data_IF_005076556272
#
_entry.id   IF_005076556272
#
_cell.length_a   1.000
_cell.length_b   1.000
_cell.length_c   1.000
_cell.angle_alpha   90.00
_cell.angle_beta   90.00
_cell.angle_gamma   90.00
#
_symmetry.space_group_name_H-M   'P 1'
#
loop_
_entity.id
_entity.type
_entity.pdbx_description
1 polymer ?
#
# COMPACT_ATOMS: atom_id res chain seq x y z
N UNK A 1 8.86 9.83 16.18
CA UNK A 1 8.16 9.69 14.88
C UNK A 1 8.13 8.18 14.45
N UNK A 2 7.91 7.30 15.59
CA UNK A 2 7.70 6.13 15.59
C UNK A 2 6.51 5.43 14.70
N UNK A 3 5.64 6.51 15.62
CA UNK A 3 3.87 6.11 15.20
C UNK A 3 3.50 6.01 13.72
N UNK A 4 4.04 6.85 12.71
CA UNK A 4 4.04 7.07 11.63
C UNK A 4 4.80 6.15 10.70
N UNK A 5 5.79 5.29 10.84
CA UNK A 5 6.51 4.08 10.61
C UNK A 5 6.05 3.09 10.24
N UNK A 6 4.54 2.74 10.32
CA UNK A 6 4.10 1.29 10.20
C UNK A 6 2.53 1.77 9.41
N UNK A 7 1.99 0.87 9.15
CA UNK A 7 0.13 0.95 8.17
C UNK A 7 -0.69 1.45 9.67
N UNK A 8 -1.10 2.08 9.86
CA UNK A 8 -2.22 2.59 10.28
C UNK A 8 -3.40 1.43 11.12
N UNK A 9 -3.80 1.41 12.05
CA UNK A 9 -4.72 0.32 12.63
C UNK A 9 -5.95 1.01 12.21
N UNK A 10 -6.66 0.05 11.46
CA UNK A 10 -8.08 0.96 10.76
C UNK A 10 -9.23 -0.16 11.36
N UNK A 11 -10.69 0.60 11.04
CA UNK A 11 -11.63 -0.05 11.96
C UNK A 11 -12.34 -0.45 10.20
N UNK A 12 -11.97 -1.51 9.46
CA UNK A 12 -12.60 -1.41 8.07
C UNK A 12 -14.45 -1.83 8.37
N UNK A 13 -14.65 -2.69 9.30
CA UNK A 13 -16.26 -3.41 9.44
C UNK A 13 -16.60 -2.19 9.96
N UNK A 14 -16.16 -1.50 11.19
CA UNK A 14 -16.90 -0.27 11.78
C UNK A 14 -17.35 0.70 11.17
N UNK A 15 -16.51 1.01 9.94
CA UNK A 15 -16.55 1.81 9.36
C UNK A 15 -17.59 1.83 7.84
N UNK A 16 -19.12 2.02 8.16
CA UNK A 16 -20.30 0.95 7.10
C UNK A 16 -20.85 2.43 7.34
N UNK A 17 -20.62 3.58 7.80
CA UNK A 17 -21.86 4.53 7.52
C UNK A 17 -20.64 6.52 7.55
N UNK A 18 -21.49 7.37 7.09
CA UNK A 18 -20.88 8.37 7.16
C UNK A 18 -20.78 9.50 8.25
N UNK A 19 -22.03 8.50 8.89
CA UNK A 19 -22.20 9.01 10.24
C UNK A 19 -21.04 8.97 11.47
N UNK A 20 -20.84 7.44 11.27
CA UNK A 20 -19.57 6.88 11.72
C UNK A 20 -18.16 7.94 11.79
N UNK A 21 -18.03 8.36 10.92
CA UNK A 21 -17.08 9.63 10.72
C UNK A 21 -17.10 10.32 11.83
N UNK A 22 -18.33 10.89 11.72
CA UNK A 22 -18.40 12.17 13.23
C UNK A 22 -18.14 11.65 14.49
N UNK A 23 -17.97 10.35 15.08
CA UNK A 23 -17.79 9.83 16.16
C UNK A 23 -16.69 10.72 17.22
N UNK A 24 -16.67 10.84 18.08
CA UNK A 24 -15.94 11.55 18.80
C UNK A 24 -14.93 10.88 19.72
N UNK A 25 -15.14 9.54 19.56
CA UNK A 25 -14.58 8.93 20.35
C UNK A 25 -13.67 7.62 19.45
N UNK A 26 -13.13 7.05 19.94
CA UNK A 26 -12.18 6.34 19.42
C UNK A 26 -12.87 4.64 19.76
N UNK A 27 -13.59 3.77 18.51
CA UNK A 27 -14.37 2.79 18.88
C UNK A 27 -14.07 1.48 20.10
N UNK A 28 -14.72 0.80 20.68
CA UNK A 28 -13.98 -0.40 21.77
C UNK A 28 -13.61 -1.42 20.87
N UNK A 29 -11.89 -2.00 21.38
CA UNK A 29 -11.64 -3.13 20.12
C UNK A 29 -12.14 -4.35 20.06
N UNK A 30 -13.67 -4.59 20.37
CA UNK A 30 -14.38 -5.60 19.55
C UNK A 30 -14.75 -4.74 18.21
N UNK A 31 -14.71 -3.29 17.51
CA UNK A 31 -14.93 -2.86 16.83
C UNK A 31 -13.99 -3.04 15.72
N UNK A 32 -12.67 -3.64 15.99
CA UNK A 32 -11.65 -3.31 15.05
C UNK A 32 -11.32 -4.93 14.84
N UNK A 33 -12.81 -5.81 14.84
CA UNK A 33 -12.72 -7.28 14.43
C UNK A 33 -12.60 -7.51 13.02
N UNK A 34 -11.74 -8.08 12.06
CA UNK A 34 -11.72 -8.34 11.42
C UNK A 34 -12.22 -9.60 10.28
N UNK A 35 -13.98 -9.66 9.50
CA UNK A 35 -14.10 -10.39 9.00
C UNK A 35 -13.43 -10.99 8.14
N UNK A 36 -12.24 -10.54 7.71
CA UNK A 36 -11.53 -10.87 6.23
C UNK A 36 -10.75 -12.29 7.20
N UNK A 37 -9.71 -11.83 8.17
CA UNK A 37 -9.31 -12.48 9.04
C UNK A 37 -9.81 -13.50 9.90
N UNK A 38 -10.96 -13.38 10.16
CA UNK A 38 -12.09 -14.15 11.30
C UNK A 38 -11.08 -13.87 12.98
N UNK A 39 -10.35 -12.62 13.03
CA UNK A 39 -9.78 -12.62 14.09
C UNK A 39 -9.89 -11.05 15.02
N UNK A 40 -9.91 -11.09 16.31
CA UNK A 40 -9.98 -9.35 17.00
C UNK A 40 -8.36 -8.69 16.84
N UNK A 41 -8.78 -7.80 17.16
CA UNK A 41 -6.96 -6.77 16.89
C UNK A 41 -6.05 -7.18 18.17
N UNK A 42 -4.91 -7.20 17.96
CA UNK A 42 -3.63 -7.54 18.78
C UNK A 42 -3.86 -6.28 20.24
N UNK A 43 -3.87 -6.76 21.31
CA UNK A 43 -3.48 -5.73 22.31
C UNK A 43 -2.51 -4.55 22.26
N UNK A 44 -1.46 -5.04 21.37
CA UNK A 44 -0.50 -4.04 21.00
C UNK A 44 -0.60 -3.27 19.76
N UNK A 45 -2.15 -3.61 18.99
CA UNK A 45 -2.09 -2.80 17.58
C UNK A 45 -3.29 -1.94 18.37
N UNK A 46 -4.36 -2.39 19.04
CA UNK A 46 -5.30 -1.39 19.84
C UNK A 46 -4.28 -0.12 20.78
N UNK A 47 -3.87 -0.57 21.61
CA UNK A 47 -2.73 0.39 22.45
C UNK A 47 -2.18 1.88 21.58
N UNK A 48 -1.46 1.26 20.28
CA UNK A 48 -1.35 1.84 18.85
C UNK A 48 -1.97 3.17 18.94
N UNK A 49 -3.80 1.89 18.84
CA UNK A 49 -4.31 3.22 17.60
C UNK A 49 -4.68 4.14 18.54
N UNK A 50 -5.15 3.46 19.61
CA UNK A 50 -5.09 5.17 20.92
C UNK A 50 -4.23 5.96 21.32
N UNK A 51 -2.57 5.65 20.91
CA UNK A 51 -1.70 6.13 21.20
C UNK A 51 -1.50 7.16 19.81
N UNK A 52 -1.71 7.05 18.78
CA UNK A 52 -2.03 8.04 17.81
C UNK A 52 -2.98 8.38 18.19
N UNK A 53 -4.05 8.03 17.73
CA UNK A 53 -5.46 8.95 17.91
C UNK A 53 -4.89 10.31 18.88
N UNK A 54 -4.77 9.82 20.42
CA UNK A 54 -4.40 10.77 21.42
C UNK A 54 -2.98 11.69 20.88
N UNK A 55 -2.21 11.66 20.40
CA UNK A 55 -0.67 12.11 19.75
C UNK A 55 -1.04 12.97 19.00
N UNK A 56 -1.83 12.23 18.24
CA UNK A 56 -2.00 13.22 17.02
C UNK A 56 -3.95 14.36 17.18
N UNK A 57 -3.87 14.06 18.28
CA UNK A 57 -5.15 15.02 18.59
C UNK A 57 -6.62 14.75 18.19
N UNK A 58 -7.09 13.28 17.37
CA UNK A 58 -7.96 13.55 16.42
C UNK A 58 -9.79 13.58 17.28
N UNK A 59 -9.95 14.21 17.14
CA UNK A 59 -11.25 14.35 17.84
C UNK A 59 -12.68 13.83 17.11
N UNK A 60 -12.29 13.27 16.23
CA UNK A 60 -13.46 12.57 15.01
C UNK A 60 -12.96 10.97 14.40
N UNK A 61 -13.52 10.31 14.20
CA UNK A 61 -12.91 9.32 13.15
C UNK A 61 -12.76 9.43 11.98
N UNK A 62 -13.19 10.27 11.41
CA UNK A 62 -13.20 10.97 10.14
C UNK A 62 -11.57 11.43 9.90
N UNK A 63 -11.28 12.30 11.21
CA UNK A 63 -10.06 12.58 11.31
C UNK A 63 -8.81 11.70 11.29
N UNK A 64 -9.03 10.71 12.11
CA UNK A 64 -7.91 9.39 12.43
C UNK A 64 -8.24 8.74 11.12
N UNK A 65 -9.12 8.64 10.39
CA UNK A 65 -9.61 8.07 9.07
C UNK A 65 -8.66 8.82 7.89
N UNK A 66 -8.37 9.85 7.97
CA UNK A 66 -7.81 10.73 7.14
C UNK A 66 -6.30 10.82 7.55
N UNK A 67 -6.40 11.19 8.48
CA UNK A 67 -5.04 10.46 9.14
C UNK A 67 -3.97 8.76 9.01
N UNK A 68 -4.52 7.99 9.05
CA UNK A 68 -4.17 6.24 8.43
C UNK A 68 -4.29 6.08 7.07
N UNK A 69 -4.94 6.87 6.24
CA UNK A 69 -5.12 7.24 5.05
C UNK A 69 -3.91 8.16 4.39
N UNK A 70 -3.52 9.04 5.24
CA UNK A 70 -2.08 9.76 4.91
C UNK A 70 -1.14 9.42 5.42
N UNK A 71 -1.15 8.68 6.50
CA UNK A 71 0.10 7.70 6.92
C UNK A 71 0.00 6.80 5.32
N UNK A 72 -0.77 5.55 5.05
CA UNK A 72 -0.76 4.59 3.59
C UNK A 72 -0.05 5.17 2.66
N UNK A 73 -0.45 6.60 1.97
CA UNK A 73 -0.18 7.48 1.13
C UNK A 73 1.66 7.46 1.49
N UNK A 74 1.70 8.15 2.22
CA UNK A 74 3.30 8.66 2.43
C UNK A 74 4.32 6.95 2.42
N UNK A 75 3.93 6.76 3.10
CA UNK A 75 4.20 4.40 3.51
C UNK A 75 4.43 4.45 1.96
N UNK A 76 3.41 4.53 1.04
CA UNK A 76 3.68 3.82 -0.61
C UNK A 76 4.32 4.35 -0.93
N UNK A 77 4.37 6.16 -1.27
CA UNK A 77 5.02 7.10 -2.00
C UNK A 77 6.82 6.93 -1.63
N UNK A 78 7.23 6.68 -0.21
CA UNK A 78 8.24 6.25 0.14
C UNK A 78 9.43 5.41 -0.16
N UNK A 79 8.51 4.04 0.27
CA UNK A 79 8.73 2.66 -1.53
C UNK A 79 9.17 2.85 -2.45
N UNK A 80 8.09 3.56 -3.52
CA UNK A 80 7.74 3.85 -4.73
C UNK A 80 9.34 4.80 -5.13
N UNK A 81 9.23 5.82 -4.57
CA UNK A 81 10.37 6.25 -4.68
C UNK A 81 12.07 5.97 -4.57
N UNK A 82 12.18 4.98 -3.23
CA UNK A 82 12.96 4.22 -3.02
C UNK A 82 13.10 3.27 -4.46
N UNK A 83 12.13 2.69 -4.97
CA UNK A 83 12.15 1.50 -5.87
C UNK A 83 12.45 2.09 -6.97
N UNK A 84 11.94 3.60 -7.20
CA UNK A 84 12.55 4.13 -8.81
C UNK A 84 13.78 4.88 -8.73
N UNK A 85 14.79 5.02 -7.99
CA UNK A 85 16.06 5.35 -7.60
C UNK A 85 16.42 3.55 -7.74
N UNK A 86 16.44 2.49 -6.85
CA UNK A 86 17.06 1.57 -7.21
C UNK A 86 16.63 1.12 -9.02
N UNK A 87 16.29 1.60 -9.73
CA UNK A 87 15.23 1.45 -10.76
C UNK A 87 16.38 2.04 -11.79
N UNK A 88 16.46 2.97 -12.02
CA UNK A 88 17.18 4.09 -12.34
C UNK A 88 18.72 3.26 -12.27
N UNK A 89 19.08 3.33 -10.91
CA UNK A 89 20.66 3.13 -10.28
C UNK A 89 21.23 1.64 -11.06
N UNK A 90 20.46 0.87 -11.25
CA UNK A 90 20.74 -0.40 -11.58
C UNK A 90 20.25 -1.02 -12.98
N UNK A 91 19.46 -0.14 -13.34
CA UNK A 91 18.89 -0.64 -14.73
C UNK A 91 18.65 0.34 -16.27
N UNK A 92 19.08 1.83 -15.04
CA UNK A 92 19.08 3.25 -16.25
C UNK A 92 17.64 3.05 -17.15
N UNK A 93 16.73 2.47 -16.29
CA UNK A 93 15.35 2.97 -16.72
C UNK A 93 14.48 3.70 -15.31
N UNK A 94 13.37 4.32 -15.93
CA UNK A 94 12.76 4.84 -14.56
C UNK A 94 10.94 4.00 -14.96
N UNK A 95 11.18 3.50 -13.52
CA UNK A 95 9.78 2.87 -13.01
C UNK A 95 8.41 3.29 -13.43
N UNK A 96 8.72 4.86 -13.41
CA UNK A 96 7.58 5.90 -13.95
C UNK A 96 6.94 5.66 -15.33
N UNK A 97 7.64 5.06 -16.55
CA UNK A 97 7.18 4.78 -17.86
C UNK A 97 6.68 3.77 -17.63
N UNK A 98 6.27 2.79 -17.14
CA UNK A 98 5.83 1.25 -17.06
C UNK A 98 4.68 1.05 -16.47
N UNK A 99 3.29 0.34 -16.33
CA UNK A 99 2.29 0.22 -15.85
C UNK A 99 2.17 -0.68 -15.05
N UNK A 100 3.38 -1.75 -15.02
CA UNK A 100 3.71 -3.00 -13.88
C UNK A 100 5.31 -3.47 -13.92
N UNK A 101 5.70 -4.23 -13.09
CA UNK A 101 6.92 -4.53 -12.41
C UNK A 101 7.42 -5.34 -13.53
N UNK A 102 6.30 -6.63 -13.68
CA UNK A 102 6.89 -7.02 -15.29
C UNK A 102 7.18 -6.62 -16.26
N UNK A 103 6.70 -5.56 -16.79
CA UNK A 103 7.17 -4.60 -18.32
C UNK A 103 8.31 -4.08 -17.77
N UNK A 104 8.72 -3.31 -16.62
CA UNK A 104 9.70 -3.01 -16.64
C UNK A 104 11.48 -4.25 -16.57
N UNK A 105 10.86 -5.10 -15.84
CA UNK A 105 11.65 -6.14 -16.16
C UNK A 105 11.83 -7.02 -17.36
N UNK A 106 10.59 -6.89 -17.61
CA UNK A 106 10.92 -7.33 -19.38
C UNK A 106 11.94 -6.12 -19.99
N UNK A 107 11.72 -5.48 -20.44
CA UNK A 107 12.88 -4.15 -20.77
C UNK A 107 14.22 -3.93 -20.04
N UNK A 108 14.25 -4.32 -18.39
CA UNK A 108 15.96 -4.34 -18.21
C UNK A 108 16.24 -5.50 -18.89
N UNK A 109 15.36 -6.96 -18.80
CA UNK A 109 16.19 -7.79 -18.93
C UNK A 109 16.71 -7.88 -20.82
N UNK A 110 15.43 -7.24 -21.81
CA UNK A 110 15.91 -6.64 -23.08
C UNK A 110 17.27 -6.15 -23.10
N UNK A 111 17.09 -4.63 -22.25
CA UNK A 111 18.43 -4.09 -22.57
C UNK A 111 19.40 -4.47 -22.01
N UNK A 112 19.47 -5.52 -20.80
CA UNK A 112 20.97 -6.67 -20.29
C UNK A 112 21.60 -7.18 -21.33
N UNK A 113 20.36 -8.22 -21.98
CA UNK A 113 21.06 -8.98 -22.72
C UNK A 113 21.11 -8.52 -24.27
N UNK A 114 20.57 -7.66 -24.63
CA UNK A 114 21.06 -6.81 -25.96
C UNK A 114 20.25 -7.31 -27.51
N UNK A 115 18.99 -8.45 -26.80
CA UNK A 115 18.27 -9.31 -27.89
C UNK A 115 17.18 -8.14 -28.50
N UNK A 116 17.30 -8.73 -29.95
CA UNK A 116 16.45 -7.94 -30.92
C UNK A 116 15.53 -8.79 -31.09
N UNK A 117 14.05 -8.41 -30.59
CA UNK A 117 12.75 -8.91 -30.89
C UNK A 117 12.50 -9.03 -32.09
N UNK A 118 12.08 -10.93 -31.88
CA UNK A 118 11.91 -11.68 -33.78
C UNK A 118 10.35 -11.08 -33.64
N UNK A 119 9.81 -11.72 -34.63
CA UNK A 119 8.84 -12.34 -35.14
C UNK A 119 7.97 -12.97 -34.56
N UNK A 120 6.53 -12.76 -33.80
CA UNK A 120 6.34 -14.43 -32.79
C UNK A 120 5.54 -15.11 -34.54
N UNK A 121 6.66 -16.05 -34.77
CA UNK A 121 5.99 -17.13 -35.44
C UNK A 121 5.59 -18.47 -34.82
N UNK A 122 5.56 -18.39 -34.00
CA UNK A 122 4.78 -20.05 -33.13
C UNK A 122 3.98 -19.56 -32.47
N UNK A 123 3.00 -20.07 -32.22
CA UNK A 123 1.63 -20.17 -30.97
C UNK A 123 1.68 -19.84 -29.17
N UNK A 124 3.15 -20.74 -28.94
CA UNK A 124 3.74 -20.48 -27.60
C UNK A 124 4.04 -19.35 -27.34
N UNK A 125 4.45 -18.41 -28.15
CA UNK A 125 5.29 -17.44 -27.70
C UNK A 125 4.03 -16.32 -27.79
N UNK A 126 2.95 -16.44 -28.56
CA UNK A 126 2.04 -15.58 -28.41
C UNK A 126 1.08 -15.57 -26.84
N UNK A 127 0.89 -16.71 -26.39
CA UNK A 127 0.57 -17.21 -25.44
C UNK A 127 1.07 -16.33 -23.91
N UNK A 128 3.08 -16.53 -24.12
CA UNK A 128 3.44 -15.59 -23.35
C UNK A 128 3.00 -14.50 -22.99
N UNK A 129 2.49 -13.73 -24.22
CA UNK A 129 2.44 -11.81 -24.15
C UNK A 129 0.65 -11.66 -23.73
N UNK A 130 0.19 -13.03 -23.93
CA UNK A 130 -1.22 -12.67 -23.85
C UNK A 130 -1.71 -12.94 -22.44
N UNK A 131 -0.85 -13.86 -21.71
CA UNK A 131 -1.05 -14.19 -19.77
C UNK A 131 -0.06 -13.70 -18.86
#
# INVERSE_FOLDING_TARGET
MSLVTRKGVYLYEYMDSWERLEETRLPSERSFYSTLTKTEIEESDFDHAKEVWDHFGCKTLGEYSDLCLKIDMLLSADVFENFRDLCMKNYNLDATHYFTAPCLSFDAMLKFTGQKLQFLDDYDMLLMFEN
#
